data_IF_017646193441
#
_entry.id   IF_017646193441
#
_cell.length_a   1.000
_cell.length_b   1.000
_cell.length_c   1.000
_cell.angle_alpha   90.00
_cell.angle_beta   90.00
_cell.angle_gamma   90.00
#
_symmetry.space_group_name_H-M   'P 1'
#
loop_
_entity.id
_entity.type
_entity.pdbx_description
1 polymer ?
#
# COMPACT_ATOMS: atom_id res chain seq x y z
N UNK A 1 14.43 18.22 -9.73
CA UNK A 1 13.70 17.28 -11.38
C UNK A 1 12.50 17.01 -10.15
N UNK A 2 11.38 17.21 -10.69
CA UNK A 2 9.90 16.65 -9.90
C UNK A 2 10.17 14.97 -10.63
N UNK A 3 10.12 14.18 -9.73
CA UNK A 3 9.81 12.70 -10.23
C UNK A 3 8.64 12.96 -11.37
N UNK A 4 8.73 12.18 -12.26
CA UNK A 4 7.13 12.42 -13.10
C UNK A 4 6.86 10.79 -12.61
N UNK A 5 5.58 11.52 -11.69
CA UNK A 5 5.33 10.06 -10.73
C UNK A 5 4.21 9.39 -11.78
N UNK A 6 3.85 10.27 -12.60
CA UNK A 6 2.46 9.66 -13.44
C UNK A 6 3.50 8.26 -14.51
N UNK A 7 4.22 8.31 -14.53
CA UNK A 7 4.83 7.38 -15.56
C UNK A 7 5.40 5.79 -14.32
N UNK A 8 5.85 6.23 -13.44
CA UNK A 8 6.52 5.27 -12.25
C UNK A 8 5.69 5.18 -11.54
N UNK A 9 4.15 4.50 -11.72
CA UNK A 9 3.21 4.15 -10.64
C UNK A 9 3.56 2.79 -10.27
N UNK A 10 4.45 2.20 -11.50
CA UNK A 10 4.20 0.57 -11.37
C UNK A 10 5.80 0.64 -11.97
N UNK A 11 6.66 1.27 -11.79
CA UNK A 11 8.29 0.80 -11.81
C UNK A 11 8.61 0.18 -10.50
N UNK A 12 9.31 -1.45 -11.23
CA UNK A 12 9.35 -2.32 -10.56
C UNK A 12 11.10 -2.16 -10.23
N UNK A 13 11.54 -1.31 -10.72
CA UNK A 13 12.52 -0.96 -10.32
C UNK A 13 13.10 -0.10 -8.97
N UNK A 14 12.12 0.78 -8.60
CA UNK A 14 11.56 1.35 -7.46
C UNK A 14 10.70 0.54 -6.35
N UNK A 15 10.20 -0.91 -6.47
CA UNK A 15 9.27 -1.41 -5.33
C UNK A 15 10.40 -2.73 -5.65
N UNK A 16 10.84 -3.24 -6.18
CA UNK A 16 11.36 -4.34 -6.68
C UNK A 16 13.20 -4.82 -6.95
N UNK A 17 13.72 -4.04 -7.73
CA UNK A 17 14.92 -3.91 -7.78
C UNK A 17 15.60 -2.99 -7.63
N UNK A 18 16.53 -2.22 -7.14
CA UNK A 18 17.38 -1.31 -7.02
C UNK A 18 17.45 -0.51 -7.95
N UNK A 19 16.68 0.22 -8.90
CA UNK A 19 17.31 1.55 -9.53
C UNK A 19 19.15 1.72 -9.24
N UNK A 20 19.61 1.23 -10.53
CA UNK A 20 21.07 0.75 -10.83
C UNK A 20 21.82 1.96 -9.93
N UNK A 21 21.39 2.75 -8.90
CA UNK A 21 22.29 3.32 -8.38
C UNK A 21 21.82 3.95 -6.77
N UNK A 22 20.77 3.14 -6.62
CA UNK A 22 20.03 3.04 -5.14
C UNK A 22 20.16 2.60 -4.28
N UNK A 23 21.53 3.00 -3.13
CA UNK A 23 21.79 1.78 -2.39
C UNK A 23 20.49 1.55 -1.21
N UNK A 24 20.14 0.03 -0.94
CA UNK A 24 19.60 -0.57 -0.42
C UNK A 24 19.99 -1.43 0.76
N UNK A 25 19.28 -1.24 2.16
CA UNK A 25 20.08 -1.74 2.84
C UNK A 25 18.90 -2.81 3.51
N UNK A 26 19.53 -3.75 4.41
CA UNK A 26 18.72 -5.09 4.67
C UNK A 26 17.83 -4.76 6.18
N UNK A 27 16.51 -4.93 6.08
CA UNK A 27 15.93 -4.44 7.81
C UNK A 27 15.80 -6.50 8.34
N UNK A 28 16.90 -5.87 9.27
CA UNK A 28 16.78 -7.52 10.05
C UNK A 28 15.71 -7.04 11.65
N UNK A 29 15.31 -6.37 11.52
CA UNK A 29 14.66 -6.07 12.86
C UNK A 29 13.31 -6.13 12.71
N UNK A 30 12.48 -6.06 11.70
CA UNK A 30 10.86 -6.22 11.46
C UNK A 30 10.49 -7.21 11.82
N UNK A 31 9.02 -6.84 12.59
CA UNK A 31 8.13 -7.58 14.13
C UNK A 31 7.59 -8.73 13.02
N UNK A 32 7.47 -8.01 11.59
CA UNK A 32 6.66 -9.38 10.96
C UNK A 32 7.19 -10.05 9.85
N UNK A 33 7.16 -11.37 10.66
CA UNK A 33 7.75 -12.69 10.16
C UNK A 33 6.95 -13.65 9.38
N UNK A 34 5.60 -12.79 8.56
CA UNK A 34 5.14 -13.39 7.50
C UNK A 34 6.24 -12.89 6.16
N UNK A 35 7.10 -11.89 6.22
CA UNK A 35 7.76 -11.38 5.44
C UNK A 35 9.29 -12.48 5.47
N UNK A 36 9.29 -12.01 6.72
CA UNK A 36 11.05 -12.98 6.70
C UNK A 36 11.00 -14.74 6.55
N UNK A 37 9.98 -15.16 6.93
CA UNK A 37 9.57 -16.56 5.93
C UNK A 37 9.30 -16.52 4.95
N UNK A 38 8.63 -15.25 4.32
CA UNK A 38 8.52 -15.75 2.70
C UNK A 38 9.99 -15.55 1.82
N UNK A 39 10.61 -14.71 2.25
CA UNK A 39 11.83 -14.53 1.99
C UNK A 39 13.06 -15.97 2.18
N UNK A 40 12.65 -16.29 3.38
CA UNK A 40 13.53 -17.59 3.15
C UNK A 40 13.19 -18.81 2.35
N UNK A 41 11.44 -18.82 2.15
CA UNK A 41 11.32 -19.49 1.09
C UNK A 41 11.59 -19.54 -0.29
N UNK A 42 11.75 -17.32 -0.46
CA UNK A 42 12.44 -17.83 -1.95
C UNK A 42 13.76 -18.26 -2.01
N UNK A 43 14.62 -18.33 -1.37
CA UNK A 43 15.95 -18.75 -0.86
C UNK A 43 16.14 -20.35 -1.37
N UNK A 44 14.91 -20.93 -0.46
CA UNK A 44 14.93 -22.16 -0.70
C UNK A 44 14.72 -22.68 -1.84
N UNK A 45 13.58 -22.49 -2.71
CA UNK A 45 13.66 -22.52 -4.03
C UNK A 45 14.68 -21.70 -5.49
N UNK A 46 15.38 -21.43 -4.55
CA UNK A 46 16.69 -20.92 -5.61
C UNK A 46 16.36 -19.24 -6.05
N UNK A 47 15.06 -18.75 -5.91
CA UNK A 47 15.33 -16.99 -6.03
C UNK A 47 16.37 -16.34 -5.26
N UNK A 48 17.47 -15.35 -6.25
CA UNK A 48 18.48 -14.75 -6.14
C UNK A 48 18.31 -13.43 -5.12
N UNK A 49 17.57 -12.68 -5.83
CA UNK A 49 16.91 -11.89 -5.03
C UNK A 49 15.85 -11.92 -4.16
N UNK A 50 16.03 -12.86 -3.29
CA UNK A 50 15.18 -13.43 -2.20
C UNK A 50 14.72 -12.36 -1.26
N UNK A 51 15.37 -11.35 -1.12
CA UNK A 51 15.07 -9.74 0.46
C UNK A 51 14.45 -9.34 -0.41
N UNK A 52 14.41 -8.91 -1.50
CA UNK A 52 13.85 -7.61 -2.35
C UNK A 52 12.30 -6.93 -0.99
N UNK A 53 12.16 -7.75 -0.45
CA UNK A 53 10.71 -7.50 0.28
C UNK A 53 11.12 -7.03 2.14
N UNK A 54 12.28 -7.01 2.12
CA UNK A 54 12.97 -6.59 3.10
C UNK A 54 14.24 -5.34 3.18
N UNK A 55 13.64 -4.66 2.11
CA UNK A 55 14.50 -3.61 1.99
C UNK A 55 14.26 -2.08 2.61
N UNK A 56 15.53 -1.18 2.71
CA UNK A 56 15.39 -0.12 3.32
C UNK A 56 15.84 0.60 2.27
N UNK A 57 15.44 1.59 2.01
CA UNK A 57 16.64 3.30 1.13
C UNK A 57 16.86 3.49 2.23
N UNK A 58 16.27 4.20 3.57
CA UNK A 58 17.26 4.85 4.72
C UNK A 58 17.25 3.79 6.05
N UNK A 59 18.62 3.66 5.90
CA UNK A 59 19.02 2.58 7.25
C UNK A 59 18.25 3.25 8.74
N UNK A 60 18.43 4.25 8.94
CA UNK A 60 17.77 4.83 10.48
C UNK A 60 16.60 4.53 10.39
N UNK A 61 15.81 3.79 9.45
CA UNK A 61 14.27 3.31 9.71
C UNK A 61 14.24 1.76 10.36
N UNK A 62 15.36 1.27 10.05
CA UNK A 62 15.57 -0.46 10.40
C UNK A 62 14.63 -0.34 11.74
N UNK A 63 15.30 0.24 12.95
CA UNK A 63 14.46 0.06 14.38
C UNK A 63 13.19 1.19 14.95
N UNK A 64 12.74 1.87 13.78
CA UNK A 64 11.26 3.03 14.03
C UNK A 64 10.10 2.04 14.13
N UNK A 65 9.35 2.35 14.72
CA UNK A 65 8.24 1.81 14.49
C UNK A 65 7.32 2.98 13.73
N UNK A 66 6.78 3.31 13.08
CA UNK A 66 6.15 4.00 12.20
C UNK A 66 4.70 4.19 12.54
N UNK A 67 4.44 3.23 13.56
CA UNK A 67 2.92 3.84 14.31
C UNK A 67 3.19 4.39 15.42
N UNK A 68 4.39 4.71 16.23
CA UNK A 68 4.39 5.30 16.99
C UNK A 68 4.09 7.00 17.35
N UNK A 69 2.89 7.33 17.92
CA UNK A 69 2.60 8.62 18.00
C UNK A 69 3.47 10.31 18.39
N UNK A 70 4.85 9.31 18.73
CA UNK A 70 5.53 10.39 19.61
C UNK A 70 6.99 10.27 18.48
N UNK A 71 6.60 9.92 17.20
CA UNK A 71 7.60 9.76 16.29
C UNK A 71 7.77 11.54 16.55
N UNK A 72 9.30 11.65 16.14
CA UNK A 72 9.83 13.02 16.01
C UNK A 72 9.57 13.15 14.24
N UNK A 73 9.83 14.62 13.87
CA UNK A 73 8.95 14.73 12.59
C UNK A 73 10.08 14.48 11.64
N UNK A 74 11.10 14.27 12.07
CA UNK A 74 12.03 14.01 10.66
C UNK A 74 12.08 12.57 10.63
N UNK A 75 11.61 11.61 11.42
CA UNK A 75 11.49 10.03 11.37
C UNK A 75 10.17 9.89 10.44
N UNK A 76 9.81 10.95 10.84
CA UNK A 76 7.70 10.91 9.74
C UNK A 76 8.04 11.49 8.46
N UNK A 77 8.97 12.13 8.44
CA UNK A 77 9.62 12.41 6.66
C UNK A 77 10.49 11.65 6.35
N UNK A 78 11.23 10.84 7.02
CA UNK A 78 12.07 9.61 6.71
C UNK A 78 10.78 8.61 6.11
N UNK A 79 10.19 8.23 7.07
CA UNK A 79 9.08 7.02 6.64
C UNK A 79 8.13 7.80 5.71
N UNK A 80 7.52 8.96 5.65
CA UNK A 80 6.90 9.04 4.01
C UNK A 80 7.74 8.82 2.87
N UNK A 81 9.26 9.20 2.47
CA UNK A 81 9.94 9.05 2.02
C UNK A 81 9.89 7.32 1.23
N UNK A 82 10.23 6.73 2.40
CA UNK A 82 10.29 5.48 2.26
C UNK A 82 9.30 4.46 1.20
N UNK A 83 7.95 5.47 2.14
CA UNK A 83 6.66 4.70 1.55
C UNK A 83 6.36 4.79 0.15
N UNK A 84 6.39 6.03 -0.12
CA UNK A 84 6.45 6.55 -1.42
C UNK A 84 7.10 5.87 -2.41
N UNK A 85 8.12 5.25 -2.15
CA UNK A 85 9.76 4.55 -2.66
C UNK A 85 9.70 3.39 -2.43
N UNK A 86 9.20 2.54 -1.15
CA UNK A 86 9.01 1.33 -1.19
C UNK A 86 8.04 0.51 -0.89
N UNK A 87 7.35 0.00 -1.82
CA UNK A 87 6.32 -0.65 -1.25
C UNK A 87 5.94 -1.94 -0.36
N UNK A 88 6.98 -2.33 -0.40
CA UNK A 88 7.06 -3.36 0.57
C UNK A 88 7.69 -3.35 1.96
N UNK A 89 8.18 -2.05 2.06
CA UNK A 89 8.12 -0.97 3.36
C UNK A 89 6.41 -0.71 4.02
N UNK A 90 5.96 -0.65 2.97
CA UNK A 90 4.49 -0.07 2.87
C UNK A 90 3.99 -1.05 4.00
N UNK A 91 3.74 -2.20 2.85
CA UNK A 91 2.96 -3.61 3.01
C UNK A 91 3.81 -3.92 4.63
N UNK A 92 5.05 -4.03 4.80
CA UNK A 92 5.58 -4.53 5.95
C UNK A 92 5.20 -3.85 7.16
N UNK A 93 5.40 -2.81 7.30
CA UNK A 93 5.40 -1.91 8.70
C UNK A 93 4.20 -1.21 8.49
N UNK A 94 3.87 -0.35 7.50
CA UNK A 94 2.87 0.86 7.62
C UNK A 94 1.04 -0.15 7.66
N UNK A 95 1.13 -1.46 6.75
CA UNK A 95 -0.21 -1.76 6.50
C UNK A 95 -1.24 -2.20 7.91
N UNK A 96 -1.80 -1.94 8.44
CA UNK A 96 -2.52 -2.78 9.53
C UNK A 96 -4.54 -3.19 8.90
N UNK A 97 -4.77 -4.23 9.02
CA UNK A 97 -5.87 -4.93 8.89
C UNK A 97 -6.88 -4.55 9.41
N UNK A 98 -7.92 -3.92 9.43
CA UNK A 98 -8.66 -4.26 10.94
C UNK A 98 -9.64 -5.40 10.92
N UNK A 99 -9.75 -5.43 12.58
CA UNK A 99 -9.89 -6.68 12.80
C UNK A 99 -11.04 -6.46 13.60
N UNK A 100 -11.42 -7.25 14.62
CA UNK A 100 -12.69 -6.94 15.64
C UNK A 100 -12.42 -6.77 16.84
N UNK A 101 -11.39 -6.74 16.95
CA UNK A 101 -10.24 -6.59 18.19
C UNK A 101 -8.60 -5.65 17.71
N UNK A 102 -7.95 -5.96 18.02
CA UNK A 102 -6.60 -4.98 17.60
C UNK A 102 -6.39 -5.26 16.32
N UNK A 103 -6.40 -4.34 15.35
CA UNK A 103 -5.38 -3.97 14.17
C UNK A 103 -4.47 -5.17 14.10
N UNK A 104 -4.64 -5.97 13.21
CA UNK A 104 -3.22 -6.76 12.86
C UNK A 104 -2.29 -6.36 11.54
N UNK A 105 -1.66 -6.84 11.60
CA UNK A 105 -0.44 -6.73 10.76
C UNK A 105 -1.10 -7.23 9.52
N UNK A 106 -0.18 -7.17 7.96
CA UNK A 106 -0.62 -7.31 6.72
C UNK A 106 0.14 -8.85 6.82
N UNK A 107 -0.69 -9.73 6.68
CA UNK A 107 0.36 -11.31 6.67
C UNK A 107 0.75 -11.69 4.94
N UNK A 108 1.97 -11.95 4.63
CA UNK A 108 2.52 -12.28 3.19
C UNK A 108 2.46 -13.72 3.07
N UNK A 109 1.60 -14.06 1.93
CA UNK A 109 2.01 -15.26 1.95
C UNK A 109 2.22 -15.79 0.30
N UNK A 110 2.26 -16.72 -0.28
CA UNK A 110 2.78 -17.39 -1.86
C UNK A 110 1.64 -16.75 -2.35
N UNK A 111 0.28 -16.73 -2.53
CA UNK A 111 -0.57 -16.26 -3.59
C UNK A 111 -0.61 -15.08 -3.48
N UNK A 112 -0.46 -14.26 -2.44
CA UNK A 112 -0.92 -12.99 -2.39
C UNK A 112 0.75 -11.85 -2.89
N UNK A 113 1.73 -12.63 -2.42
CA UNK A 113 2.83 -12.14 -2.61
C UNK A 113 3.26 -12.23 -4.35
N UNK A 114 2.92 -13.11 -5.39
CA UNK A 114 2.65 -13.64 -6.20
C UNK A 114 2.03 -12.35 -6.92
N UNK A 115 0.93 -11.93 -6.67
CA UNK A 115 0.22 -10.89 -7.27
C UNK A 115 0.09 -9.95 -6.83
N UNK A 116 1.06 -9.32 -6.05
CA UNK A 116 1.61 -7.84 -5.53
C UNK A 116 2.48 -7.65 -6.62
N UNK A 117 3.18 -8.46 -6.60
CA UNK A 117 4.37 -8.46 -7.18
C UNK A 117 4.13 -8.04 -8.79
N UNK A 118 3.87 -9.36 -9.78
CA UNK A 118 2.89 -8.35 -10.96
C UNK A 118 2.51 -7.07 -10.90
N UNK A 119 1.45 -7.01 -10.02
CA UNK A 119 0.54 -5.92 -9.80
C UNK A 119 2.06 -5.10 -9.75
N UNK A 120 2.94 -4.42 -8.78
CA UNK A 120 4.04 -3.53 -9.40
C UNK A 120 5.32 -3.44 -10.22
N UNK A 121 4.98 -4.39 -11.06
CA UNK A 121 5.66 -4.70 -12.24
C UNK A 121 4.83 -4.36 -13.40
N UNK A 122 3.56 -4.12 -13.44
CA UNK A 122 2.36 -3.66 -14.45
C UNK A 122 2.44 -4.84 -15.30
N UNK A 123 2.28 -6.21 -15.18
CA UNK A 123 2.15 -7.10 -15.62
C UNK A 123 0.99 -7.54 -15.55
N UNK A 124 -0.16 -7.36 -17.10
CA UNK A 124 -1.08 -8.24 -16.49
C UNK A 124 -1.20 -9.72 -16.41
N UNK A 125 -2.46 -9.79 -15.76
CA UNK A 125 -2.44 -11.32 -15.04
C UNK A 125 -3.71 -11.66 -14.97
N UNK A 126 -4.16 -12.96 -14.90
CA UNK A 126 -5.28 -13.70 -14.48
C UNK A 126 -4.76 -14.34 -12.92
N UNK A 127 -5.58 -14.00 -12.16
CA UNK A 127 -5.67 -14.81 -10.78
C UNK A 127 -6.50 -15.38 -10.23
N UNK A 128 -6.14 -16.83 -10.64
CA UNK A 128 -7.08 -17.98 -10.00
C UNK A 128 -6.74 -18.41 -8.54
N UNK A 129 -6.79 -18.60 -7.69
CA UNK A 129 -7.11 -18.87 -6.47
C UNK A 129 -8.72 -19.11 -5.62
N UNK A 130 -7.94 -20.26 -4.67
CA UNK A 130 -9.14 -20.68 -4.05
C UNK A 130 -10.29 -19.49 -3.14
N UNK A 131 -11.09 -19.50 -2.31
CA UNK A 131 -11.74 -18.74 -1.83
C UNK A 131 -11.18 -18.79 -0.41
N UNK A 132 -11.32 -17.47 -0.03
CA UNK A 132 -10.34 -17.06 1.53
C UNK A 132 -9.18 -16.84 1.73
N UNK A 133 -8.21 -16.66 0.35
CA UNK A 133 -6.82 -16.84 0.31
C UNK A 133 -6.10 -15.06 0.56
N UNK A 134 -6.92 -14.29 1.24
CA UNK A 134 -6.42 -12.90 1.42
C UNK A 134 -6.45 -11.92 -0.02
N UNK A 135 -6.95 -12.63 -1.01
CA UNK A 135 -6.91 -11.35 -2.47
C UNK A 135 -7.80 -10.60 -2.21
N UNK A 136 -8.35 -10.27 -1.69
CA UNK A 136 -9.52 -8.92 -1.84
C UNK A 136 -8.73 -8.07 -0.54
N UNK A 137 -8.12 -8.42 0.37
CA UNK A 137 -7.33 -7.38 1.47
C UNK A 137 -6.07 -7.53 0.34
N UNK A 138 -5.26 -7.87 -0.13
CA UNK A 138 -3.91 -7.84 -0.83
C UNK A 138 -4.31 -6.50 -1.69
N UNK A 139 -5.74 -6.92 -2.52
CA UNK A 139 -6.31 -6.23 -3.49
C UNK A 139 -5.99 -4.25 -2.53
N UNK A 140 -6.88 -4.77 -1.95
CA UNK A 140 -7.06 -3.34 -0.84
C UNK A 140 -5.68 -2.47 -0.08
N UNK A 141 -5.05 -3.60 0.43
CA UNK A 141 -3.73 -2.46 0.49
C UNK A 141 -2.93 -2.47 -0.83
N UNK A 142 -3.28 -2.53 -2.09
CA UNK A 142 -2.68 -2.38 -3.02
C UNK A 142 -3.14 -0.91 -3.65
N UNK A 143 -4.30 -0.80 -3.87
CA UNK A 143 -5.45 -0.05 -4.03
C UNK A 143 -4.99 1.37 -3.10
N UNK A 144 -5.29 1.24 -2.15
CA UNK A 144 -4.94 2.26 -0.94
C UNK A 144 -3.25 2.76 -0.93
N UNK A 145 -2.27 1.75 -1.17
CA UNK A 145 -1.18 2.86 -1.70
C UNK A 145 -1.05 3.16 -3.16
N UNK A 146 -1.76 2.99 -4.06
CA UNK A 146 -1.46 3.43 -5.27
C UNK A 146 -2.37 5.06 -5.35
N UNK A 147 -3.38 4.67 -4.86
CA UNK A 147 -4.53 5.79 -4.27
C UNK A 147 -3.89 7.09 -3.53
N UNK A 148 -2.99 6.53 -2.12
CA UNK A 148 -2.54 7.74 -1.44
C UNK A 148 -1.05 8.51 -1.39
N UNK A 149 -0.44 7.01 -2.28
CA UNK A 149 1.15 7.23 -2.56
C UNK A 149 1.88 7.70 -3.87
N UNK A 150 0.53 7.22 -5.29
CA UNK A 150 1.68 7.00 -6.17
C UNK A 150 1.23 7.52 -7.38
N UNK A 151 -0.29 7.64 -6.79
CA UNK A 151 -0.49 8.72 -8.29
C UNK A 151 -1.51 10.57 -7.73
N UNK A 152 -1.26 10.63 -9.14
CA UNK A 152 -2.33 12.25 -8.74
C UNK A 152 -3.33 12.57 -9.55
N UNK A 153 -4.55 12.80 -9.64
CA UNK A 153 -5.59 13.67 -10.01
C UNK A 153 -6.33 11.73 -11.12
N UNK A 154 -5.98 10.89 -10.34
CA UNK A 154 -6.62 9.35 -10.74
C UNK A 154 -7.50 9.19 -9.87
N UNK A 155 -8.59 8.47 -11.07
CA UNK A 155 -9.84 7.30 -10.45
C UNK A 155 -9.63 5.76 -10.84
N UNK A 156 -9.83 5.22 -9.25
CA UNK A 156 -9.55 4.31 -9.49
C UNK A 156 -11.33 3.42 -9.17
N UNK A 157 -11.89 2.76 -10.58
CA UNK A 157 -13.08 2.22 -10.80
C UNK A 157 -12.88 0.90 -9.97
N UNK A 158 -14.02 0.57 -8.96
CA UNK A 158 -13.85 -0.90 -8.87
C UNK A 158 -15.72 -1.40 -8.72
N UNK A 159 -15.57 -2.30 -9.68
CA UNK A 159 -16.34 -3.08 -10.91
C UNK A 159 -16.27 -4.25 -10.05
N UNK A 160 -17.52 -4.38 -9.32
CA UNK A 160 -18.22 -5.96 -8.57
C UNK A 160 -19.17 -6.36 -10.12
N UNK A 161 -19.73 -7.79 -9.46
CA UNK A 161 -20.91 -7.92 -10.28
C UNK A 161 -22.36 -7.36 -9.26
N UNK A 162 -21.81 -6.76 -8.27
CA UNK A 162 -23.26 -6.57 -7.33
C UNK A 162 -22.50 -5.09 -6.49
N UNK A 163 -22.99 -4.01 -6.53
CA UNK A 163 -22.70 -2.90 -6.18
C UNK A 163 -23.04 -3.08 -4.61
N UNK A 164 -23.15 -4.12 -3.81
CA UNK A 164 -22.89 -4.46 -2.03
C UNK A 164 -21.16 -4.84 -2.07
N UNK A 165 -21.16 -5.84 -3.09
CA UNK A 165 -19.64 -6.19 -3.56
C UNK A 165 -18.89 -5.10 -3.57
N UNK A 166 -19.08 -3.79 -4.18
CA UNK A 166 -18.03 -2.75 -4.51
C UNK A 166 -18.39 -1.94 -3.12
N UNK A 167 -19.18 -1.54 -2.91
CA UNK A 167 -19.18 -1.26 -1.36
C UNK A 167 -18.32 -1.74 -0.09
N UNK A 168 -18.72 -2.92 0.19
CA UNK A 168 -17.84 -3.68 1.24
C UNK A 168 -16.44 -3.76 0.60
N UNK A 169 -15.80 -3.76 -0.66
CA UNK A 169 -14.24 -3.67 -1.08
C UNK A 169 -13.51 -2.44 -0.84
N UNK A 170 -14.47 -1.07 -1.20
CA UNK A 170 -14.25 0.26 -0.81
C UNK A 170 -14.61 0.18 1.19
N UNK A 171 -14.94 -0.25 1.53
CA UNK A 171 -14.76 -0.33 2.85
C UNK A 171 -14.12 -0.94 3.42
N UNK A 172 -13.00 -1.65 2.97
CA UNK A 172 -11.93 -2.38 2.97
C UNK A 172 -10.50 -1.73 2.67
N UNK A 173 -10.74 -0.72 1.54
CA UNK A 173 -9.34 0.42 1.21
C UNK A 173 -9.81 1.70 2.64
N UNK A 174 -10.70 1.71 2.78
CA UNK A 174 -11.02 2.95 3.65
C UNK A 174 -10.64 2.41 5.17
N UNK A 175 -10.93 1.35 5.52
CA UNK A 175 -10.57 0.61 6.89
C UNK A 175 -9.11 0.60 7.06
N UNK A 176 -8.80 0.16 6.13
CA UNK A 176 -6.29 -0.17 6.00
C UNK A 176 -6.47 1.73 5.77
N UNK A 177 -6.69 2.25 4.78
CA UNK A 177 -6.11 4.19 5.32
C UNK A 177 -6.58 4.66 6.38
N UNK A 178 -7.57 4.29 7.22
CA UNK A 178 -8.15 5.10 8.68
C UNK A 178 -7.24 4.47 9.35
N UNK A 179 -6.24 3.16 9.30
CA UNK A 179 -5.36 2.71 10.41
C UNK A 179 -4.16 2.95 10.17
N UNK A 180 -3.88 3.97 9.29
CA UNK A 180 -2.48 4.78 8.62
C UNK A 180 -1.92 5.28 9.60
N UNK A 181 -0.85 5.55 9.61
CA UNK A 181 -0.20 6.74 11.34
C UNK A 181 -0.64 8.15 10.41
N UNK A 182 -1.38 8.92 11.52
CA UNK A 182 -2.12 10.57 11.00
C UNK A 182 -0.96 11.11 10.21
N UNK A 183 0.15 11.14 10.02
CA UNK A 183 1.11 11.79 9.21
C UNK A 183 1.07 10.96 7.66
N UNK A 184 0.83 9.80 7.45
CA UNK A 184 0.84 9.41 6.01
C UNK A 184 -0.52 9.60 5.75
N UNK A 185 -1.85 9.80 6.08
CA UNK A 185 -3.03 9.96 5.60
C UNK A 185 -3.53 11.41 5.28
N UNK A 186 -3.82 11.08 3.81
CA UNK A 186 -4.22 12.87 3.15
C UNK A 186 -5.93 12.72 3.24
N UNK A 187 -6.34 13.21 4.76
CA UNK A 187 -8.15 13.35 4.46
C UNK A 187 -8.19 14.54 3.51
N UNK A 188 -9.76 14.43 3.25
CA UNK A 188 -10.43 15.25 2.43
C UNK A 188 -10.99 16.78 3.42
N UNK A 189 -10.55 18.01 2.80
CA UNK A 189 -10.79 18.90 3.30
C UNK A 189 -11.93 19.21 2.92
N UNK A 190 -12.96 19.71 4.28
CA UNK A 190 -14.06 20.55 3.27
C UNK A 190 -14.63 21.45 4.11
N UNK A 191 -14.92 22.49 3.37
CA UNK A 191 -15.35 24.06 3.36
C UNK A 191 -16.70 23.49 3.87
N UNK A 192 -17.35 24.50 4.79
CA UNK A 192 -19.03 24.25 4.97
C UNK A 192 -19.20 25.73 4.63
N UNK A 193 -20.46 25.82 3.66
CA UNK A 193 -20.91 27.51 3.20
C UNK A 193 -22.25 27.34 3.45
N UNK A 194 -22.91 27.94 3.75
CA UNK A 194 -24.03 27.53 4.37
C UNK A 194 -24.54 26.41 4.32
N UNK A 195 -24.46 26.33 5.37
CA UNK A 195 -24.56 24.48 5.69
C UNK A 195 -24.25 23.39 4.73
N UNK A 196 -23.62 23.57 3.81
CA UNK A 196 -23.36 22.72 2.94
C UNK A 196 -21.80 22.52 2.81
N UNK A 197 -21.35 21.55 2.85
CA UNK A 197 -20.55 20.54 2.93
C UNK A 197 -19.74 20.86 1.58
N UNK A 198 -18.74 21.33 0.91
CA UNK A 198 -18.55 21.47 0.02
C UNK A 198 -16.91 20.74 0.12
N UNK A 199 -16.37 20.27 -1.26
CA UNK A 199 -15.22 20.03 -1.59
C UNK A 199 -14.56 20.98 -1.42
N UNK A 200 -12.99 21.11 -0.85
CA UNK A 200 -11.97 22.25 -1.14
C UNK A 200 -11.26 21.22 -2.44
N UNK A 201 -11.62 22.22 -4.13
CA UNK A 201 -11.03 21.49 -4.81
C UNK A 201 -9.24 21.85 -4.63
N UNK A 202 -8.17 20.67 -5.16
CA UNK A 202 -6.72 20.20 -4.80
C UNK A 202 -6.28 19.82 -3.55
N UNK A 203 -7.05 19.40 -2.60
CA UNK A 203 -6.69 19.53 -1.18
C UNK A 203 -7.09 17.63 -0.75
N UNK A 204 -7.79 17.20 -1.41
CA UNK A 204 -7.70 15.53 -0.75
C UNK A 204 -7.90 14.79 -1.55
N UNK A 205 -7.34 13.98 -1.46
CA UNK A 205 -7.94 11.93 -1.52
C UNK A 205 -9.02 11.92 -0.84
N UNK A 206 -10.43 11.51 -2.18
CA UNK A 206 -11.38 11.45 -1.59
C UNK A 206 -12.22 9.47 -2.63
N UNK A 207 -12.49 9.09 -1.17
CA UNK A 207 -12.55 7.85 -1.89
C UNK A 207 -14.88 8.22 -1.88
N UNK A 208 -15.20 7.64 -3.20
CA UNK A 208 -16.28 7.24 -3.57
C UNK A 208 -16.37 5.79 -3.93
N UNK A 209 -17.35 5.34 -3.85
CA UNK A 209 -17.94 4.00 -5.02
C UNK A 209 -18.72 4.49 -6.13
N UNK A 210 -19.53 3.58 -6.59
CA UNK A 210 -19.65 3.80 -8.22
C UNK A 210 -21.33 3.78 -7.66
N UNK A 211 -22.24 4.62 -7.75
CA UNK A 211 -23.62 4.15 -7.41
C UNK A 211 -24.45 3.68 -8.62
N UNK A 212 -23.51 3.46 -9.90
CA UNK A 212 -24.64 2.62 -10.82
C UNK A 212 -23.16 2.16 -11.86
N UNK A 213 -23.15 0.80 -11.57
CA UNK A 213 -22.42 0.12 -12.25
C UNK A 213 -23.19 -1.42 -13.45
N UNK A 214 -24.21 -0.63 -13.11
CA UNK A 214 -25.31 -1.65 -14.23
C UNK A 214 -25.81 -0.71 -15.01
N UNK A 215 -25.54 -0.04 -15.49
CA UNK A 215 -25.64 0.94 -16.92
C UNK A 215 -23.83 1.14 -17.67
N UNK A 216 -23.60 -0.06 -17.85
CA UNK A 216 -22.79 -0.23 -19.17
C UNK A 216 -23.63 -0.96 -20.54
#
# INVERSE_FOLDING_TARGET
MEPNIANNVYDANNAIAPANNIKRYYQRSTTNRSFVEMSNYLKSIGVKNNRFMLTLLDPDLANIDPHDPNLPEIYKYKVFYEVINNFWYYLREIVRIPSTGEASQFILHRGNMAYLYLATMNINCILLQPRQTGKTIASAAFYCYVYNFRTKNTQISLLNKEFKDSKENLGRIRGIRDLLPTYLRFDAVFSVVNGKKTKVPNTAIYMEHAVNHNKL
#
